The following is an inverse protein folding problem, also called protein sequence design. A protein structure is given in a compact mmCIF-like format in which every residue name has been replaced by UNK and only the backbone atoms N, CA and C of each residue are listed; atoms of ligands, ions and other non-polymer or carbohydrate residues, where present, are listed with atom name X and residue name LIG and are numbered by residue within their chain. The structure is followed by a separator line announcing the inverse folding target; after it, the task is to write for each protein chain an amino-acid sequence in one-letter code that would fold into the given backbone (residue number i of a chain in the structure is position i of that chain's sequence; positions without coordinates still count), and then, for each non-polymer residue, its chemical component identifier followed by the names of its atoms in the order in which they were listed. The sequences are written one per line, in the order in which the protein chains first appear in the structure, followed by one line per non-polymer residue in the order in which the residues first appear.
data_IF_124815022736
#
_entry.id   IF_124815022736
#
_cell.length_a   1.000
_cell.length_b   1.000
_cell.length_c   1.000
_cell.angle_alpha   90.00
_cell.angle_beta   90.00
_cell.angle_gamma   90.00
#
_symmetry.space_group_name_H-M   'P 1'
#
loop_
_entity.id
_entity.type
_entity.pdbx_description
1 polymer ?
#
# COMPACT_ATOMS: atom_id res chain seq x y z
N UNK A 1 5.47 8.92 8.03
CA UNK A 1 4.23 8.77 7.96
C UNK A 1 4.44 6.79 8.00
N UNK A 2 3.89 6.21 9.58
CA UNK A 2 4.22 4.61 9.54
C UNK A 2 2.79 3.96 9.44
N UNK A 3 3.03 3.00 8.87
CA UNK A 3 1.94 2.13 8.60
C UNK A 3 1.92 0.92 9.55
N UNK A 4 0.98 0.21 9.89
CA UNK A 4 0.82 -0.69 10.58
C UNK A 4 0.74 -2.28 9.04
N UNK A 5 1.26 -3.19 9.70
CA UNK A 5 1.79 -4.33 9.14
C UNK A 5 0.86 -5.29 9.67
N UNK A 6 0.02 -6.25 9.12
CA UNK A 6 -0.91 -7.39 9.81
C UNK A 6 -0.69 -9.02 8.82
N UNK A 7 -0.36 -9.92 9.61
CA UNK A 7 0.27 -11.24 9.15
C UNK A 7 -0.69 -11.68 9.62
N UNK A 8 -1.28 -12.31 8.89
CA UNK A 8 -2.35 -13.63 9.51
C UNK A 8 -1.82 -15.08 9.04
N UNK A 9 -1.49 -15.94 10.25
CA UNK A 9 -1.28 -17.22 9.60
C UNK A 9 -2.43 -17.81 9.05
N UNK A 10 -2.17 -18.90 8.05
CA UNK A 10 -3.26 -19.69 7.33
C UNK A 10 -2.67 -20.44 6.74
N UNK A 11 -3.54 -21.84 6.52
CA UNK A 11 -2.69 -22.76 6.63
C UNK A 11 -1.69 -23.41 5.06
N UNK A 12 -2.07 -22.51 4.13
CA UNK A 12 -1.03 -22.07 3.01
C UNK A 12 0.23 -21.22 3.29
N UNK A 13 0.27 -20.70 4.36
CA UNK A 13 1.43 -19.77 4.79
C UNK A 13 0.83 -18.25 5.43
N UNK A 14 1.02 -17.27 4.76
CA UNK A 14 0.32 -15.69 5.40
C UNK A 14 0.13 -15.12 4.27
N UNK A 15 -1.30 -14.49 4.72
CA UNK A 15 -1.26 -13.37 4.04
C UNK A 15 -1.27 -11.85 5.30
N UNK A 16 -1.08 -11.08 4.32
CA UNK A 16 -0.46 -9.71 4.76
C UNK A 16 -1.21 -8.72 4.32
N UNK A 17 -1.81 -7.61 5.07
CA UNK A 17 -2.33 -6.31 4.65
C UNK A 17 -1.91 -5.02 5.35
N UNK A 18 -1.83 -3.85 5.14
CA UNK A 18 -1.44 -2.51 6.03
C UNK A 18 -3.05 -2.24 6.10
N UNK A 19 -3.19 -2.11 7.53
CA UNK A 19 -4.46 -1.70 8.13
C UNK A 19 -4.91 -0.39 7.87
N UNK A 20 -3.85 1.05 6.92
CA UNK A 20 -4.41 2.26 6.75
C UNK A 20 -4.24 2.28 5.39
N UNK A 21 -3.94 1.43 4.67
CA UNK A 21 -3.60 1.61 3.35
C UNK A 21 -4.53 0.41 2.70
N UNK A 22 -5.67 1.51 1.73
CA UNK A 22 -6.35 0.45 1.21
C UNK A 22 -5.65 -0.38 -0.37
N UNK A 23 -6.19 -1.87 -0.18
CA UNK A 23 -5.49 -2.27 -1.52
C UNK A 23 -3.88 -2.67 -1.44
N UNK A 24 -2.99 -2.24 -0.43
CA UNK A 24 -1.46 -2.93 0.22
C UNK A 24 -2.36 -4.39 1.13
N UNK A 25 -2.30 -5.39 0.26
CA UNK A 25 -2.34 -6.69 0.98
C UNK A 25 -1.72 -7.66 -0.52
N UNK A 26 -1.24 -8.86 0.15
CA UNK A 26 -0.47 -9.83 -0.39
C UNK A 26 -0.56 -11.22 0.53
N UNK A 27 0.40 -11.96 0.05
CA UNK A 27 0.34 -13.31 0.53
C UNK A 27 1.98 -13.77 0.48
N UNK A 28 2.35 -14.80 0.87
CA UNK A 28 3.49 -15.34 1.49
C UNK A 28 3.91 -17.20 1.82
N UNK A 29 4.69 -17.36 1.10
CA UNK A 29 4.65 -19.23 2.08
C UNK A 29 5.05 -18.88 3.45
N UNK A 30 6.10 -18.00 3.81
CA UNK A 30 6.63 -17.59 5.23
C UNK A 30 6.24 -16.12 5.54
N UNK A 31 6.66 -16.35 6.80
CA UNK A 31 6.70 -14.52 7.32
C UNK A 31 7.82 -13.95 6.48
N UNK A 32 9.02 -14.20 6.48
CA UNK A 32 9.68 -13.15 5.52
C UNK A 32 9.29 -12.83 4.19
N UNK A 33 8.93 -14.23 3.46
CA UNK A 33 8.50 -13.78 2.27
C UNK A 33 6.98 -13.05 2.01
N UNK A 34 6.03 -12.93 3.12
CA UNK A 34 5.65 -12.07 3.03
C UNK A 34 5.65 -10.64 3.46
N UNK A 35 6.81 -10.31 4.55
CA UNK A 35 7.15 -8.90 4.79
C UNK A 35 7.71 -8.33 3.39
N UNK A 36 8.52 -9.14 2.65
CA UNK A 36 9.02 -8.71 1.81
C UNK A 36 8.08 -8.20 0.65
N UNK A 37 6.83 -9.27 0.24
CA UNK A 37 5.81 -8.92 -0.49
C UNK A 37 5.10 -8.14 -0.52
N UNK A 38 4.81 -7.85 0.76
CA UNK A 38 4.05 -6.63 1.34
C UNK A 38 4.63 -5.37 1.30
N UNK A 39 6.33 -5.11 1.35
CA UNK A 39 6.52 -4.19 0.93
C UNK A 39 6.39 -3.38 -0.58
N UNK A 40 6.43 -4.23 -1.21
CA UNK A 40 6.52 -3.99 -2.59
C UNK A 40 4.86 -3.85 -2.82
N UNK A 41 4.12 -4.11 -2.19
CA UNK A 41 2.78 -3.59 -2.46
C UNK A 41 2.35 -2.59 -1.98
N UNK A 42 2.94 -1.91 -0.57
CA UNK A 42 3.00 -0.91 -0.59
C UNK A 42 3.67 0.23 -1.63
N UNK A 43 4.79 -0.21 -2.21
CA UNK A 43 5.15 0.84 -3.03
C UNK A 43 4.46 1.25 -4.45
N UNK A 44 3.90 -0.15 -4.57
CA UNK A 44 2.78 -0.06 -5.90
C UNK A 44 1.09 0.48 -5.70
N UNK A 45 1.07 0.42 -4.42
CA UNK A 45 -0.52 1.28 -4.41
C UNK A 45 -0.36 2.92 -4.07
N UNK A 46 1.15 3.55 -3.59
CA UNK A 46 1.34 4.59 -3.19
C UNK A 46 2.02 5.12 -4.53
N UNK A 47 2.31 4.34 -5.61
CA UNK A 47 2.92 4.82 -7.05
C UNK A 47 1.47 4.84 -7.92
N UNK A 48 0.42 4.33 -7.88
CA UNK A 48 -0.29 4.14 -8.56
C UNK A 48 -1.57 5.63 -7.78
N UNK A 49 -1.57 5.36 -6.97
CA UNK A 49 -2.14 6.65 -5.82
C UNK A 49 -1.67 8.10 -6.76
N UNK A 50 -0.31 8.04 -6.53
CA UNK A 50 0.37 9.46 -7.53
C UNK A 50 0.09 9.12 -8.64
N UNK A 51 0.02 8.17 -9.59
CA UNK A 51 -0.19 8.62 -11.06
C UNK A 51 -1.64 8.94 -11.04
N UNK A 52 -2.50 8.31 -10.29
CA UNK A 52 -3.96 8.82 -10.32
C UNK A 52 -3.96 10.30 -9.72
N UNK A 53 -3.68 11.00 -9.10
CA UNK A 53 -3.39 12.43 -8.80
C UNK A 53 -3.10 13.27 -9.85
N UNK A 54 -1.83 12.24 -10.84
CA UNK A 54 -1.25 13.63 -11.88
C UNK A 54 -2.04 13.44 -12.86
N UNK A 55 -2.81 12.35 -12.62
CA UNK A 55 -3.69 12.57 -13.85
C UNK A 55 -5.04 13.38 -13.75
N UNK A 56 -5.54 13.36 -12.90
CA UNK A 56 -6.57 13.82 -12.49
C UNK A 56 -6.26 15.56 -12.96
N UNK A 57 -5.22 16.42 -12.91
CA UNK A 57 -4.90 17.83 -13.37
C UNK A 57 -4.95 18.01 -14.42
N UNK A 58 -5.23 17.47 -15.24
CA UNK A 58 -5.50 17.59 -16.44
C UNK A 58 -6.68 18.60 -16.86
N UNK A 59 -6.22 19.46 -17.49
CA UNK A 59 -7.27 21.14 -17.77
C UNK A 59 -8.21 21.22 -16.31
N UNK A 60 -7.24 21.29 -14.77
CA UNK A 60 -7.95 21.46 -14.07
C UNK A 60 -7.14 22.67 -13.25
N UNK A 61 -7.82 23.61 -12.60
CA UNK A 61 -6.93 24.22 -11.50
C UNK A 61 -6.67 23.58 -10.30
N UNK A 62 -5.89 23.50 -9.48
CA UNK A 62 -5.32 21.93 -8.56
C UNK A 62 -4.48 22.85 -7.44
N UNK A 63 -4.99 22.98 -6.22
CA UNK A 63 -4.42 23.47 -5.20
C UNK A 63 -3.78 22.19 -4.47
N UNK A 64 -2.19 22.06 -4.19
CA UNK A 64 -1.64 21.14 -3.66
C UNK A 64 -1.43 21.86 -1.51
N UNK A 65 -1.35 20.70 -0.71
CA UNK A 65 -1.48 20.91 0.42
C UNK A 65 -0.29 19.73 1.03
N UNK A 66 0.54 19.88 1.93
CA UNK A 66 0.85 19.28 2.24
C UNK A 66 0.22 18.93 4.03
N UNK A 67 -0.31 17.42 3.87
CA UNK A 67 -1.23 16.94 5.21
C UNK A 67 -0.84 16.38 5.97
N UNK A 68 -0.45 16.73 7.69
CA UNK A 68 -0.25 15.90 7.98
C UNK A 68 -1.42 15.83 9.52
N UNK A 69 -1.16 14.65 9.66
CA UNK A 69 -1.99 13.83 11.11
C UNK A 69 -1.79 13.64 11.89
#
# INVERSE_FOLDING_TARGET
MEFTAVYIEVPEGYVAFVAELLGANTQGATLDEARENLREAVELVLEANRELAEQSRAGQSVTRERLTL
#
